data_IF_197532711097
#
_entry.id   IF_197532711097
#
_cell.length_a   1.000
_cell.length_b   1.000
_cell.length_c   1.000
_cell.angle_alpha   90.00
_cell.angle_beta   90.00
_cell.angle_gamma   90.00
#
_symmetry.space_group_name_H-M   'P 1'
#
loop_
_entity.id
_entity.type
_entity.pdbx_description
1 polymer ?
#
# COMPACT_ATOMS: atom_id res chain seq x y z
N UNK A 1 2.40 -43.92 7.32
CA UNK A 1 2.11 -43.54 8.80
C UNK A 1 0.77 -43.16 8.91
N UNK A 2 -0.25 -43.22 9.34
CA UNK A 2 -1.05 -42.79 9.83
C UNK A 2 -0.93 -41.99 10.64
N UNK A 3 -1.59 -40.15 10.51
CA UNK A 3 -1.38 -39.38 11.16
C UNK A 3 -2.42 -39.60 12.60
N UNK A 4 -1.97 -39.58 14.01
CA UNK A 4 -2.69 -39.48 14.78
C UNK A 4 -4.14 -38.95 15.07
N UNK A 5 -4.76 -39.01 15.43
CA UNK A 5 -6.24 -38.14 15.34
C UNK A 5 -5.88 -36.46 16.57
N UNK A 6 -5.21 -36.68 17.32
CA UNK A 6 -5.05 -36.05 18.31
C UNK A 6 -4.08 -34.56 17.54
N UNK A 7 -3.11 -34.97 16.70
CA UNK A 7 -1.95 -34.37 15.87
C UNK A 7 -2.86 -33.66 14.91
N UNK A 8 -3.72 -34.26 14.58
CA UNK A 8 -4.66 -33.45 13.21
C UNK A 8 -5.75 -32.61 14.12
N UNK A 9 -6.32 -32.87 15.09
CA UNK A 9 -7.04 -31.92 15.93
C UNK A 9 -6.34 -30.61 16.38
N UNK A 10 -5.16 -30.87 16.69
CA UNK A 10 -4.30 -29.73 17.40
C UNK A 10 -4.00 -28.34 16.10
N UNK A 11 -3.56 -29.58 14.73
CA UNK A 11 -3.48 -28.72 13.85
C UNK A 11 -4.17 -27.76 13.20
N UNK A 12 -5.89 -28.53 13.73
CA UNK A 12 -7.07 -27.69 13.42
C UNK A 12 -7.46 -26.35 14.04
N UNK A 13 -6.51 -26.86 15.12
CA UNK A 13 -7.00 -25.75 16.68
C UNK A 13 -5.88 -24.12 15.52
N UNK A 14 -4.54 -24.90 15.51
CA UNK A 14 -3.66 -23.98 15.14
C UNK A 14 -4.09 -23.27 14.03
N UNK A 15 -4.92 -23.60 13.09
CA UNK A 15 -5.36 -23.23 12.00
C UNK A 15 -6.43 -22.16 11.67
N UNK A 16 -7.24 -22.53 12.98
CA UNK A 16 -8.72 -21.79 13.75
C UNK A 16 -8.17 -20.62 14.23
N UNK A 17 -7.11 -20.38 14.87
CA UNK A 17 -6.12 -19.46 15.23
C UNK A 17 -5.22 -18.14 14.13
N UNK A 18 -4.97 -19.15 13.17
CA UNK A 18 -4.59 -18.20 12.20
C UNK A 18 -5.76 -17.67 11.23
N UNK A 19 -6.76 -18.33 11.24
CA UNK A 19 -7.87 -17.24 10.77
C UNK A 19 -8.77 -16.31 11.62
N UNK A 20 -8.42 -16.36 12.91
CA UNK A 20 -8.93 -15.08 13.55
C UNK A 20 -8.20 -14.10 13.34
N UNK A 21 -6.36 -14.03 13.15
CA UNK A 21 -5.42 -13.23 13.24
C UNK A 21 -5.58 -12.28 11.55
N UNK A 22 -6.25 -13.32 10.66
CA UNK A 22 -6.04 -13.01 9.63
C UNK A 22 -7.61 -12.10 9.63
N UNK A 23 -8.57 -12.44 10.12
CA UNK A 23 -10.21 -11.83 9.88
C UNK A 23 -9.46 -10.53 11.03
N UNK A 24 -8.66 -10.57 11.79
CA UNK A 24 -8.26 -9.39 12.32
C UNK A 24 -7.76 -7.98 11.55
N UNK A 25 -6.66 -8.66 11.01
CA UNK A 25 -6.26 -7.59 10.22
C UNK A 25 -6.75 -7.42 8.88
N UNK A 26 -7.78 -7.98 8.11
CA UNK A 26 -8.30 -7.27 6.89
C UNK A 26 -9.23 -6.83 8.05
N UNK A 27 -9.92 -6.32 8.70
CA UNK A 27 -10.59 -5.59 9.65
C UNK A 27 -9.92 -4.04 9.80
N UNK A 28 -8.65 -4.20 10.28
CA UNK A 28 -8.01 -3.14 10.26
C UNK A 28 -7.80 -2.51 8.48
N UNK A 29 -7.17 -3.12 8.14
CA UNK A 29 -6.84 -2.92 6.72
C UNK A 29 -8.36 -1.95 6.26
N UNK A 30 -9.43 -3.05 6.23
CA UNK A 30 -10.71 -1.94 5.88
C UNK A 30 -10.62 -0.92 6.18
N UNK A 31 -11.09 -0.55 7.85
CA UNK A 31 -10.65 0.91 8.29
C UNK A 31 -9.77 1.59 7.94
N UNK A 32 -8.43 1.62 7.62
CA UNK A 32 -7.59 2.36 6.93
C UNK A 32 -7.54 2.13 6.07
N UNK A 33 -8.16 1.57 5.33
CA UNK A 33 -8.77 1.71 3.64
C UNK A 33 -9.60 2.95 3.47
N UNK A 34 -10.73 2.38 4.68
CA UNK A 34 -11.85 3.52 4.31
C UNK A 34 -11.43 5.33 4.93
N UNK A 35 -10.88 5.13 5.79
CA UNK A 35 -10.43 6.74 6.45
C UNK A 35 -9.42 7.36 5.44
N UNK A 36 -8.50 6.54 4.57
CA UNK A 36 -7.54 7.22 4.15
C UNK A 36 -8.72 7.81 2.32
N UNK A 37 -9.73 6.80 1.82
CA UNK A 37 -10.51 7.33 1.15
C UNK A 37 -11.63 8.32 1.30
N UNK A 38 -11.67 8.58 2.91
CA UNK A 38 -12.75 9.54 3.46
C UNK A 38 -12.28 10.81 3.33
N UNK A 39 -10.60 10.60 3.66
CA UNK A 39 -9.84 11.89 3.23
C UNK A 39 -9.73 12.39 2.17
N UNK A 40 -9.67 12.04 1.16
CA UNK A 40 -9.47 12.42 -0.26
C UNK A 40 -9.88 13.48 -1.15
N UNK A 41 -11.25 13.16 -1.08
CA UNK A 41 -12.41 14.53 -1.37
C UNK A 41 -11.47 15.67 -0.71
N UNK A 42 -11.19 15.76 0.48
CA UNK A 42 -11.10 16.89 1.32
C UNK A 42 -9.39 17.73 0.76
N UNK A 43 -8.83 16.96 0.69
CA UNK A 43 -7.25 16.94 -0.16
C UNK A 43 -7.64 17.37 -1.45
N UNK A 44 -8.41 16.52 -2.56
CA UNK A 44 -8.72 17.08 -3.43
C UNK A 44 -9.59 18.38 -3.83
N UNK A 45 -9.73 18.74 -2.71
CA UNK A 45 -10.93 19.94 -3.12
C UNK A 45 -9.87 20.87 -2.50
N UNK A 46 -8.51 21.31 -1.94
CA UNK A 46 -7.65 22.37 -1.37
C UNK A 46 -6.41 22.20 -2.50
N UNK A 47 -6.43 21.18 -2.83
CA UNK A 47 -5.73 21.31 -4.47
C UNK A 47 -6.47 21.63 -5.60
N UNK A 48 -7.42 21.69 -5.69
CA UNK A 48 -8.35 22.79 -6.79
C UNK A 48 -8.27 24.11 -6.22
N UNK A 49 -8.25 24.25 -5.27
CA UNK A 49 -8.70 25.76 -4.92
C UNK A 49 -7.23 26.31 -4.78
N UNK A 50 -6.10 25.79 -4.72
CA UNK A 50 -4.59 25.98 -4.93
C UNK A 50 -4.48 26.45 -6.51
N UNK A 51 -5.00 25.07 -7.37
CA UNK A 51 -4.90 24.97 -8.69
C UNK A 51 -5.61 26.28 -9.08
N UNK A 52 -6.67 27.19 -8.98
CA UNK A 52 -7.14 28.36 -9.26
C UNK A 52 -6.46 29.26 -8.92
N UNK A 53 -6.15 29.44 -7.65
CA UNK A 53 -5.18 30.83 -7.15
C UNK A 53 -3.95 31.09 -7.70
N UNK A 54 -3.15 29.47 -8.26
CA UNK A 54 -2.02 29.60 -9.26
C UNK A 54 -2.57 29.87 -10.45
N UNK A 55 -3.68 29.18 -11.19
CA UNK A 55 -3.83 29.94 -12.41
C UNK A 55 -3.82 31.93 -12.32
N UNK A 56 -4.13 32.16 -11.47
CA UNK A 56 -4.56 33.81 -11.44
C UNK A 56 -2.96 34.19 -10.98
N UNK A 57 -1.81 33.73 -10.29
CA UNK A 57 -1.05 34.27 -10.21
C UNK A 57 -0.29 34.02 -11.25
N UNK A 58 -0.12 32.97 -11.95
CA UNK A 58 0.51 32.75 -13.67
C UNK A 58 0.27 33.62 -14.48
N UNK A 59 -1.07 33.73 -14.86
CA UNK A 59 -1.03 34.81 -15.60
C UNK A 59 -0.58 36.24 -15.30
N UNK A 60 -0.98 36.53 -13.92
CA UNK A 60 -0.26 38.07 -13.46
C UNK A 60 1.38 38.18 -13.78
N UNK A 61 1.49 36.87 -13.32
CA UNK A 61 3.78 37.02 -13.37
C UNK A 61 3.39 37.05 -14.91
N UNK A 62 2.67 36.68 -15.84
CA UNK A 62 3.05 36.42 -17.43
C UNK A 62 3.90 35.17 -17.53
N UNK A 63 3.79 34.29 -16.39
CA UNK A 63 4.45 32.84 -16.62
C UNK A 63 3.61 31.63 -17.43
N UNK A 64 4.37 31.59 -17.91
CA UNK A 64 4.01 30.45 -18.78
C UNK A 64 4.31 29.32 -18.12
N UNK A 65 3.72 27.63 -18.86
CA UNK A 65 3.79 26.73 -17.87
C UNK A 65 5.67 25.67 -17.79
N UNK A 66 5.89 25.86 -16.87
CA UNK A 66 7.54 25.84 -16.43
C UNK A 66 7.43 24.21 -16.63
N UNK A 67 8.21 23.92 -16.79
CA UNK A 67 8.88 22.21 -16.82
C UNK A 67 10.19 23.06 -17.10
N UNK A 68 11.45 22.23 -16.30
CA UNK A 68 12.84 22.26 -16.41
C UNK A 68 13.06 21.21 -17.49
N UNK A 69 13.76 21.49 -18.29
CA UNK A 69 14.65 20.12 -18.95
C UNK A 69 15.72 19.38 -17.54
N UNK A 70 15.64 18.12 -17.85
CA UNK A 70 16.34 17.50 -17.23
C UNK A 70 16.50 16.10 -16.53
N UNK A 71 17.41 15.82 -15.68
CA UNK A 71 17.05 14.29 -14.80
C UNK A 71 15.75 15.16 -13.74
N UNK A 72 14.67 14.16 -13.72
CA UNK A 72 13.73 14.22 -12.85
C UNK A 72 13.59 13.37 -11.66
N UNK A 73 12.60 13.41 -10.41
CA UNK A 73 12.38 12.95 -9.24
C UNK A 73 11.02 11.99 -9.74
N UNK A 74 11.78 11.00 -8.76
CA UNK A 74 10.68 9.57 -8.43
C UNK A 74 9.88 10.09 -7.32
N UNK A 75 9.00 10.01 -6.66
CA UNK A 75 8.71 9.49 -5.16
C UNK A 75 7.43 8.35 -5.48
N UNK A 76 8.24 7.51 -4.68
CA UNK A 76 7.35 5.89 -4.83
C UNK A 76 6.70 5.82 -3.45
N UNK A 77 5.63 5.88 -3.28
CA UNK A 77 4.55 5.73 -1.97
C UNK A 77 4.34 4.14 -1.85
N UNK A 78 4.46 3.37 -1.03
CA UNK A 78 4.27 2.11 -0.97
C UNK A 78 4.49 1.60 0.71
N UNK A 79 4.10 0.16 0.69
CA UNK A 79 3.97 -0.33 2.15
C UNK A 79 4.99 -0.49 3.12
N UNK A 80 4.69 -0.10 4.32
CA UNK A 80 5.20 0.29 5.14
C UNK A 80 5.35 -1.52 6.45
N UNK A 81 4.03 -1.90 6.21
CA UNK A 81 3.47 -3.43 7.11
C UNK A 81 3.56 -4.01 5.89
N UNK A 82 3.92 -5.44 6.91
CA UNK A 82 3.66 -6.65 5.65
C UNK A 82 2.31 -6.95 5.58
N UNK A 83 2.22 -8.28 5.28
CA UNK A 83 0.98 -8.96 4.85
C UNK A 83 0.21 -8.21 3.73
N UNK A 84 0.90 -7.39 3.30
CA UNK A 84 0.40 -6.77 2.17
C UNK A 84 0.63 -7.80 0.37
N UNK A 85 1.31 -9.17 1.01
CA UNK A 85 1.47 -9.70 -0.52
C UNK A 85 2.43 -9.84 -1.38
N UNK A 86 2.00 -9.46 -2.94
CA UNK A 86 3.42 -8.86 -3.52
C UNK A 86 3.24 -7.65 -4.32
N UNK A 87 2.71 -6.78 -3.26
CA UNK A 87 2.58 -5.13 -3.54
C UNK A 87 3.81 -4.67 -3.68
N UNK A 88 4.92 -4.69 -2.18
CA UNK A 88 6.17 -4.14 -2.34
C UNK A 88 6.71 -4.51 -3.65
N UNK A 89 6.84 -5.72 -4.06
CA UNK A 89 7.51 -6.13 -5.48
C UNK A 89 7.27 -5.80 -6.75
N UNK A 90 5.82 -5.47 -7.04
CA UNK A 90 5.26 -5.08 -8.00
C UNK A 90 5.85 -3.39 -8.10
N UNK A 91 5.94 -2.94 -7.03
CA UNK A 91 5.88 -1.50 -6.97
C UNK A 91 7.33 -1.34 -7.17
N UNK A 92 8.38 -2.38 -6.72
CA UNK A 92 9.96 -2.10 -7.04
C UNK A 92 10.04 -2.04 -8.90
N UNK A 93 9.11 -3.34 -8.95
CA UNK A 93 9.27 -3.52 -10.55
C UNK A 93 9.21 -2.34 -11.21
N UNK A 94 7.71 -1.80 -11.12
CA UNK A 94 7.36 -0.55 -11.87
C UNK A 94 8.39 0.41 -11.62
N UNK A 95 8.86 0.73 -10.51
CA UNK A 95 10.12 1.51 -10.12
C UNK A 95 11.25 1.60 -11.03
N UNK A 96 11.80 0.32 -11.19
CA UNK A 96 12.86 0.17 -12.21
C UNK A 96 12.40 -0.02 -13.62
N UNK A 97 11.51 -0.21 -13.93
CA UNK A 97 11.16 -0.05 -15.35
C UNK A 97 10.85 1.59 -15.97
N UNK A 98 10.31 2.71 -14.89
CA UNK A 98 10.06 3.49 -15.26
C UNK A 98 11.85 5.05 -14.66
N UNK A 99 12.14 4.63 -14.34
CA UNK A 99 14.08 5.00 -13.73
C UNK A 99 14.58 5.38 -15.48
N UNK A 100 14.76 6.27 -15.64
CA UNK A 100 15.47 7.04 -16.35
C UNK A 100 16.60 7.45 -16.07
N UNK A 101 18.26 7.55 -16.94
CA UNK A 101 19.14 7.55 -16.51
C UNK A 101 19.44 9.49 -15.60
N UNK A 102 19.74 9.25 -14.48
CA UNK A 102 19.63 10.52 -13.63
C UNK A 102 18.49 10.97 -12.70
N UNK A 103 17.62 9.98 -12.78
CA UNK A 103 16.36 9.98 -12.05
C UNK A 103 16.84 10.11 -10.65
N UNK A 104 16.39 10.72 -9.84
CA UNK A 104 16.67 10.17 -8.29
C UNK A 104 15.47 10.01 -7.29
N UNK A 105 15.46 8.88 -6.63
CA UNK A 105 14.14 8.36 -6.15
C UNK A 105 14.30 8.52 -4.42
N UNK A 106 12.66 9.23 -4.06
CA UNK A 106 12.83 9.32 -2.86
C UNK A 106 11.48 8.19 -2.58
N UNK A 107 11.71 7.52 -1.80
CA UNK A 107 11.13 5.99 -1.10
C UNK A 107 10.00 6.22 -0.09
N UNK A 108 8.95 5.95 0.36
CA UNK A 108 8.17 5.90 1.15
C UNK A 108 7.58 4.74 2.16
N UNK A 109 7.65 3.89 2.92
CA UNK A 109 7.30 2.80 3.34
C UNK A 109 8.49 1.39 3.33
N UNK A 110 9.07 1.34 4.69
CA UNK A 110 9.97 0.64 5.12
C UNK A 110 10.09 -0.89 4.04
N UNK A 111 9.02 -1.85 3.69
CA UNK A 111 8.92 -3.48 2.87
C UNK A 111 9.11 -2.94 1.43
N UNK A 112 8.51 -1.58 1.06
CA UNK A 112 9.29 -1.16 -0.39
C UNK A 112 10.30 -0.55 -0.40
N UNK A 113 10.72 -0.01 0.43
CA UNK A 113 12.24 0.40 0.57
C UNK A 113 12.78 -1.01 -0.10
N UNK A 114 12.89 -2.16 1.16
CA UNK A 114 13.82 -3.69 0.96
C UNK A 114 13.64 -4.05 -0.79
N UNK A 115 11.95 -3.51 -0.68
CA UNK A 115 11.97 -4.78 -2.32
C UNK A 115 12.63 -3.82 -3.13
N UNK A 116 13.32 -2.30 -3.21
CA UNK A 116 13.97 -1.57 -4.29
C UNK A 116 15.27 -1.79 -4.02
N UNK A 117 15.96 -2.12 -2.83
CA UNK A 117 16.77 -2.41 -2.55
C UNK A 117 17.20 -3.59 -3.39
N UNK A 118 16.47 -4.77 -3.48
CA UNK A 118 16.57 -6.23 -3.65
C UNK A 118 16.40 -5.94 -5.15
N UNK A 119 15.59 -5.11 -6.62
CA UNK A 119 15.61 -4.81 -7.37
C UNK A 119 17.11 -3.83 -7.88
N UNK A 120 17.94 -3.72 -6.89
CA UNK A 120 19.48 -2.84 -7.07
C UNK A 120 18.83 -1.10 -7.65
N UNK A 121 17.62 -0.74 -6.90
CA UNK A 121 17.11 0.68 -6.60
C UNK A 121 17.85 1.36 -6.02
N UNK A 122 18.51 2.49 -6.43
CA UNK A 122 19.50 3.46 -5.52
C UNK A 122 18.57 4.51 -5.05
N UNK A 123 18.56 4.52 -3.97
CA UNK A 123 17.01 5.60 -2.80
C UNK A 123 17.92 6.81 -2.37
N UNK A 124 17.55 8.08 -2.87
CA UNK A 124 18.67 8.77 -2.28
C UNK A 124 17.69 9.45 -0.87
N UNK A 125 16.79 9.44 -0.96
CA UNK A 125 15.73 9.92 0.59
C UNK A 125 14.62 8.94 0.97
N UNK A 126 14.38 8.39 2.29
CA UNK A 126 13.32 7.83 2.66
C UNK A 126 12.98 8.28 4.16
N UNK A 127 11.20 7.38 3.78
CA UNK A 127 10.83 8.07 5.26
C UNK A 127 9.62 6.34 5.38
N UNK A 128 9.54 6.84 6.69
CA UNK A 128 8.32 5.59 7.06
C UNK A 128 6.66 5.77 6.49
N UNK A 129 6.04 4.99 6.11
CA UNK A 129 4.83 5.61 5.55
C UNK A 129 3.70 6.30 6.67
N UNK A 130 3.21 7.32 6.98
CA UNK A 130 2.00 7.36 7.70
C UNK A 130 0.72 6.30 8.26
N UNK A 131 1.02 6.13 9.21
CA UNK A 131 -0.03 5.37 9.69
C UNK A 131 -1.49 5.27 10.16
N UNK A 132 -1.98 6.77 9.80
CA UNK A 132 -3.04 7.30 9.54
C UNK A 132 -2.91 8.14 8.90
N UNK A 133 -4.38 8.81 8.27
CA UNK A 133 -4.70 9.85 7.95
C UNK A 133 -4.19 11.37 8.30
N UNK A 134 -3.79 11.05 9.47
CA UNK A 134 -3.99 12.53 10.42
C UNK A 134 -2.10 12.93 10.36
N UNK A 135 -1.44 11.65 10.38
CA UNK A 135 0.01 12.15 10.22
C UNK A 135 0.14 11.88 8.68
N UNK A 136 -0.35 11.89 7.52
CA UNK A 136 -0.18 12.56 6.08
C UNK A 136 0.46 13.72 5.93
N UNK A 137 -0.66 15.10 6.41
CA UNK A 137 0.25 16.13 7.04
C UNK A 137 2.03 16.90 6.97
N UNK A 138 2.21 15.43 8.06
CA UNK A 138 3.43 16.19 8.84
C UNK A 138 4.60 15.26 7.83
N UNK A 139 4.14 14.39 7.32
CA UNK A 139 5.17 13.59 6.04
C UNK A 139 5.33 14.65 4.49
N UNK A 140 4.14 15.04 4.06
CA UNK A 140 4.20 15.26 2.75
C UNK A 140 5.01 17.34 3.24
N UNK A 141 5.05 17.17 4.23
CA UNK A 141 5.45 18.75 4.46
C UNK A 141 7.16 18.45 4.49
N UNK A 142 7.41 17.49 5.15
CA UNK A 142 8.93 16.49 5.47
C UNK A 142 9.47 16.33 3.78
N UNK A 143 8.84 15.60 3.25
CA UNK A 143 8.83 14.80 1.53
C UNK A 143 8.73 16.37 0.47
N UNK A 144 7.41 17.51 0.55
CA UNK A 144 7.97 18.60 0.13
C UNK A 144 9.29 19.15 -0.15
N UNK A 145 9.78 19.59 1.53
CA UNK A 145 10.67 20.21 2.23
C UNK A 145 11.86 19.36 1.19
N UNK A 146 12.15 17.83 0.95
CA UNK A 146 13.09 17.05 0.69
C UNK A 146 13.24 17.00 -1.30
N UNK A 147 12.41 17.28 -1.98
CA UNK A 147 12.06 17.95 -2.72
C UNK A 147 12.33 18.96 -3.71
N UNK A 148 12.05 19.95 -2.36
CA UNK A 148 12.71 21.02 -2.85
C UNK A 148 14.33 21.62 -3.16
N UNK A 149 14.44 20.92 -2.08
CA UNK A 149 16.45 20.67 -1.61
C UNK A 149 16.84 20.01 -3.15
N UNK A 150 16.22 19.22 -3.63
CA UNK A 150 17.04 18.73 -4.73
C UNK A 150 16.63 18.96 -5.76
N UNK A 151 15.05 20.13 -6.13
CA UNK A 151 15.26 20.73 -7.40
C UNK A 151 15.77 21.36 -7.90
N UNK A 152 17.04 22.07 -7.40
CA UNK A 152 17.92 22.56 -7.93
C UNK A 152 19.12 21.73 -8.93
N UNK A 153 19.05 20.60 -8.14
CA UNK A 153 20.06 19.36 -8.76
C UNK A 153 19.40 18.45 -10.20
N UNK A 154 18.14 18.61 -9.49
CA UNK A 154 17.52 17.78 -10.72
C UNK A 154 15.79 18.73 -10.95
N UNK A 155 16.21 19.38 -12.34
CA UNK A 155 14.95 20.30 -12.18
C UNK A 155 13.78 19.69 -13.18
N UNK A 156 14.30 18.78 -13.81
CA UNK A 156 12.98 17.63 -14.77
C UNK A 156 11.37 17.58 -14.10
N UNK A 157 10.68 16.62 -14.49
CA UNK A 157 9.60 16.42 -13.89
C UNK A 157 9.58 15.56 -12.72
N UNK A 158 8.83 15.88 -11.75
CA UNK A 158 8.34 14.88 -10.56
C UNK A 158 7.31 14.42 -10.67
N UNK A 159 7.69 13.02 -10.98
CA UNK A 159 6.49 11.62 -10.83
C UNK A 159 6.11 10.99 -9.52
N UNK A 160 5.22 10.69 -9.26
CA UNK A 160 4.89 9.86 -8.47
C UNK A 160 4.71 8.23 -8.84
N UNK A 161 4.69 7.46 -7.90
CA UNK A 161 4.80 6.15 -8.36
C UNK A 161 3.79 5.76 -6.95
N UNK A 162 2.38 5.13 -7.04
CA UNK A 162 1.70 4.34 -5.94
C UNK A 162 0.98 2.90 -6.63
N UNK A 163 0.44 2.32 -5.72
CA UNK A 163 -0.34 1.25 -6.04
C UNK A 163 -1.74 1.70 -6.70
N UNK A 164 -2.71 0.80 -7.77
CA UNK A 164 -3.79 1.11 -8.40
C UNK A 164 -4.88 1.46 -7.27
N UNK A 165 -5.48 2.26 -7.63
CA UNK A 165 -6.73 2.36 -6.92
C UNK A 165 -7.90 0.75 -6.88
N UNK A 166 -7.78 0.69 -7.81
CA UNK A 166 -8.60 -1.57 -7.95
C UNK A 166 -7.72 -1.59 -7.31
N UNK A 167 -8.42 -3.29 -6.76
CA UNK A 167 -7.73 -4.54 -6.09
C UNK A 167 -7.16 -5.29 -7.16
N UNK A 168 -5.48 -5.43 -6.95
CA UNK A 168 -4.61 -5.56 -7.91
C UNK A 168 -4.36 -5.39 -9.06
N UNK A 169 -4.80 -4.48 -9.40
CA UNK A 169 -4.47 -3.06 -10.67
C UNK A 169 -3.02 -2.91 -10.66
N UNK A 170 -2.47 -3.06 -11.49
CA UNK A 170 -1.12 -2.74 -12.01
C UNK A 170 -0.62 -0.86 -11.53
N UNK A 171 0.94 -0.76 -10.83
CA UNK A 171 0.72 0.55 -9.93
C UNK A 171 1.01 1.50 -11.39
N UNK A 172 0.48 2.98 -10.58
CA UNK A 172 0.16 3.81 -11.27
C UNK A 172 1.55 4.99 -11.14
N UNK A 173 2.30 5.64 -12.37
CA UNK A 173 2.84 6.76 -12.38
C UNK A 173 1.83 8.31 -12.37
N UNK A 174 2.47 9.30 -12.32
CA UNK A 174 1.32 10.40 -12.63
C UNK A 174 2.94 11.37 -12.26
N UNK A 175 2.53 12.17 -13.13
CA UNK A 175 3.77 13.26 -13.31
C UNK A 175 2.76 14.41 -12.01
N UNK A 176 3.02 14.92 -11.10
CA UNK A 176 2.71 15.50 -9.64
C UNK A 176 3.00 16.99 -9.56
N UNK A 177 4.71 17.64 -10.52
CA UNK A 177 4.98 18.59 -10.69
C UNK A 177 5.88 18.65 -12.04
N UNK A 178 5.48 19.86 -13.44
CA UNK A 178 5.32 21.00 -12.87
C UNK A 178 3.32 20.46 -12.51
N UNK A 179 2.96 21.44 -11.87
CA UNK A 179 1.01 21.05 -12.06
C UNK A 179 0.90 21.73 -13.11
N UNK A 180 -0.37 21.06 -13.72
CA UNK A 180 -1.14 21.52 -14.73
C UNK A 180 -1.85 23.13 -14.46
N UNK A 181 -1.26 23.96 -15.54
CA UNK A 181 -2.39 25.31 -14.93
C UNK A 181 -3.08 25.28 -15.99
N UNK A 182 -4.25 25.50 -15.58
CA UNK A 182 -5.88 25.91 -16.47
C UNK A 182 -5.38 27.76 -16.70
N UNK A 183 -5.87 28.30 -17.85
CA UNK A 183 -5.79 29.78 -18.03
C UNK A 183 -6.60 30.18 -16.90
N UNK A 184 -6.26 31.37 -16.30
CA UNK A 184 -7.53 31.62 -15.25
C UNK A 184 -8.53 32.79 -16.16
N UNK A 185 -9.73 32.40 -15.04
CA UNK A 185 -11.20 32.66 -15.36
C UNK A 185 -11.42 34.02 -14.75
N UNK A 186 -12.42 34.96 -16.13
CA UNK A 186 -12.66 36.10 -15.31
C UNK A 186 -11.53 37.43 -15.25
N UNK A 187 -12.22 38.25 -14.29
CA UNK A 187 -11.41 39.21 -14.40
C UNK A 187 -10.11 39.06 -13.28
N UNK A 188 -9.05 39.36 -13.76
CA UNK A 188 -7.88 39.24 -12.67
C UNK A 188 -7.85 40.00 -11.46
N UNK A 189 -7.79 39.93 -10.43
CA UNK A 189 -7.98 40.20 -8.67
C UNK A 189 -6.74 41.32 -8.72
N UNK A 190 -7.31 42.56 -8.10
CA UNK A 190 -5.78 43.31 -7.20
C UNK A 190 -5.14 42.71 -6.20
N UNK A 191 -3.82 42.71 -6.48
CA UNK A 191 -3.00 41.66 -5.62
C UNK A 191 -2.18 43.13 -4.59
N UNK A 192 -2.13 41.62 -3.36
CA UNK A 192 -1.44 42.18 -2.18
C UNK A 192 -0.18 42.16 -2.19
N UNK A 193 0.54 40.98 -2.68
CA UNK A 193 1.44 40.80 -2.85
C UNK A 193 2.07 40.99 -4.63
N UNK A 194 3.54 40.94 -4.61
CA UNK A 194 4.03 40.82 -6.00
C UNK A 194 3.85 39.53 -6.46
N UNK A 195 3.14 39.60 -7.39
CA UNK A 195 2.83 38.30 -8.36
C UNK A 195 3.61 37.14 -8.68
N UNK A 196 5.39 37.49 -8.69
CA UNK A 196 6.51 36.67 -8.69
C UNK A 196 5.98 36.01 -7.32
N UNK A 197 6.15 36.51 -6.55
CA UNK A 197 6.32 35.65 -4.98
C UNK A 197 5.24 34.69 -4.26
N UNK A 198 3.68 35.31 -4.97
CA UNK A 198 2.81 34.63 -4.43
C UNK A 198 2.44 33.58 -5.41
N UNK A 199 3.17 33.52 -7.00
CA UNK A 199 3.22 32.32 -7.68
C UNK A 199 4.28 31.52 -7.16
N UNK A 200 5.59 31.68 -6.15
CA UNK A 200 6.54 30.77 -5.84
C UNK A 200 5.94 30.05 -4.64
N UNK A 201 5.04 30.95 -3.76
CA UNK A 201 4.80 30.34 -2.60
C UNK A 201 3.30 29.16 -3.23
N UNK A 202 2.10 29.69 -4.02
CA UNK A 202 1.61 28.49 -4.84
C UNK A 202 1.78 27.54 -5.54
N UNK A 203 3.34 27.35 -5.64
CA UNK A 203 3.87 26.11 -6.32
C UNK A 203 4.08 25.33 -5.10
N UNK A 204 4.74 25.90 -4.50
CA UNK A 204 5.19 24.88 -3.39
C UNK A 204 4.13 24.27 -2.77
N UNK A 205 2.68 24.99 -2.38
CA UNK A 205 1.40 24.69 -1.77
C UNK A 205 1.01 23.39 -2.88
N UNK A 206 0.98 23.83 -3.91
CA UNK A 206 0.40 22.82 -4.89
C UNK A 206 1.29 21.67 -4.83
N UNK A 207 2.89 21.63 -4.76
CA UNK A 207 3.97 20.55 -4.91
C UNK A 207 2.79 19.79 -3.32
N UNK A 208 3.00 20.61 -2.31
CA UNK A 208 2.65 19.72 -0.85
C UNK A 208 1.33 19.36 -1.21
N UNK A 209 0.54 19.54 -1.75
CA UNK A 209 -1.37 19.00 -1.86
C UNK A 209 -0.90 17.94 -2.95
N UNK A 210 0.13 17.39 -3.58
CA UNK A 210 -0.10 16.43 -5.06
C UNK A 210 0.76 15.64 -4.27
N UNK A 211 2.00 16.06 -3.17
CA UNK A 211 2.26 15.01 -1.89
C UNK A 211 1.34 14.42 -1.49
N UNK A 212 0.73 15.43 -0.87
CA UNK A 212 -0.16 14.77 0.16
C UNK A 212 -1.78 13.30 -0.29
N UNK A 213 -1.76 14.11 -1.40
CA UNK A 213 -2.37 12.87 -2.05
C UNK A 213 -2.03 12.06 -2.26
N UNK A 214 -1.16 11.98 -3.05
CA UNK A 214 -0.25 10.36 -3.32
C UNK A 214 0.39 10.15 -1.99
N UNK A 215 0.59 10.80 -1.01
CA UNK A 215 0.78 9.56 0.43
C UNK A 215 -0.83 9.01 0.54
N UNK A 216 -1.90 9.80 0.54
CA UNK A 216 -3.11 9.25 1.03
C UNK A 216 -3.74 8.12 -0.07
N UNK A 217 -3.32 8.20 -1.69
CA UNK A 217 -3.38 6.78 -2.27
C UNK A 217 -2.62 5.64 -2.21
N UNK A 218 -1.57 6.22 -1.71
CA UNK A 218 -0.56 5.00 -1.49
C UNK A 218 -1.03 4.37 0.13
N UNK A 219 -1.14 4.76 0.99
CA UNK A 219 -1.83 4.53 2.07
C UNK A 219 -3.07 3.72 1.86
N UNK A 220 -4.05 4.14 0.85
CA UNK A 220 -5.55 3.26 0.29
C UNK A 220 -5.23 2.13 -0.54
N UNK A 221 -3.92 2.45 -1.07
CA UNK A 221 -3.87 1.22 -1.79
C UNK A 221 -2.74 0.33 -0.75
N UNK A 222 -1.86 0.54 -0.23
CA UNK A 222 -1.37 -0.82 0.94
C UNK A 222 -2.63 -0.92 1.41
N UNK A 223 -3.38 -0.77 2.33
CA UNK A 223 -4.71 -1.22 2.88
C UNK A 223 -5.41 -2.05 1.96
N UNK A 224 -5.31 -1.44 0.76
CA UNK A 224 -6.54 -2.89 -0.26
C UNK A 224 -5.68 -3.66 -0.62
N UNK A 225 -4.13 -3.75 -0.85
CA UNK A 225 -3.31 -4.92 -1.17
C UNK A 225 -3.47 -5.78 0.10
N UNK A 226 -3.19 -5.48 1.71
CA UNK A 226 -3.70 -6.08 2.96
C UNK A 226 -5.10 -6.86 3.01
N UNK A 227 -5.68 -6.40 2.17
CA UNK A 227 -7.24 -6.50 2.10
C UNK A 227 -7.45 -7.61 1.43
N UNK A 228 -6.55 -7.70 0.27
CA UNK A 228 -6.28 -9.25 -0.90
C UNK A 228 -6.07 -9.66 -0.49
N UNK A 229 -4.70 -9.83 0.27
CA UNK A 229 -3.76 -10.82 1.06
C UNK A 229 -4.53 -11.91 1.56
N UNK A 230 -5.18 -11.04 3.03
CA UNK A 230 -5.60 -11.35 3.86
C UNK A 230 -6.99 -12.23 3.42
N UNK A 231 -7.92 -12.07 2.06
CA UNK A 231 -8.99 -12.40 1.60
C UNK A 231 -8.36 -13.82 0.90
N UNK A 232 -7.24 -14.01 0.31
CA UNK A 232 -6.29 -14.60 0.05
C UNK A 232 -5.92 -16.08 0.74
N UNK A 233 -5.59 -15.49 2.15
CA UNK A 233 -4.93 -16.25 2.65
C UNK A 233 -6.35 -17.12 3.52
N UNK A 234 -7.79 -16.12 3.59
CA UNK A 234 -8.90 -17.24 4.86
C UNK A 234 -9.52 -17.87 3.33
N UNK A 235 -8.71 -18.25 2.18
CA UNK A 235 -9.84 -19.22 1.15
C UNK A 235 -9.24 -20.24 1.67
N UNK A 236 -7.38 -19.80 1.32
CA UNK A 236 -6.47 -21.61 1.39
C UNK A 236 -6.89 -21.98 2.95
N UNK A 237 -6.96 -21.17 3.81
CA UNK A 237 -7.28 -21.74 5.04
C UNK A 237 -8.76 -22.77 5.27
N UNK A 238 -9.55 -21.80 4.69
CA UNK A 238 -10.51 -22.80 4.75
C UNK A 238 -10.45 -24.49 3.80
N UNK A 239 -9.56 -23.89 2.95
CA UNK A 239 -9.66 -25.44 1.96
C UNK A 239 -8.92 -26.15 2.95
N UNK A 240 -7.80 -25.91 3.69
CA UNK A 240 -6.90 -26.90 4.57
C UNK A 240 -7.51 -27.08 5.02
N UNK A 241 -8.32 -26.23 6.23
CA UNK A 241 -9.28 -26.85 7.26
C UNK A 241 -9.94 -27.88 6.61
N UNK A 242 -10.96 -28.10 5.79
CA UNK A 242 -11.84 -28.94 4.78
C UNK A 242 -11.01 -30.67 4.67
N UNK A 243 -9.53 -30.04 3.72
CA UNK A 243 -9.21 -31.23 4.12
C UNK A 243 -8.56 -32.19 5.42
N UNK A 244 -8.41 -30.84 6.30
CA UNK A 244 -7.43 -31.95 7.20
C UNK A 244 -8.98 -32.48 8.23
N UNK A 245 -10.08 -31.55 8.13
CA UNK A 245 -11.30 -32.30 8.44
C UNK A 245 -11.63 -33.66 8.34
N UNK A 246 -11.29 -33.97 6.73
CA UNK A 246 -11.64 -34.87 6.28
C UNK A 246 -10.86 -35.93 6.97
N UNK A 247 -9.38 -36.06 6.77
CA UNK A 247 -8.61 -36.88 7.10
C UNK A 247 -8.47 -36.60 8.85
N UNK A 248 -8.92 -36.11 9.45
CA UNK A 248 -9.16 -36.46 10.95
C UNK A 248 -10.41 -37.35 11.37
N UNK A 249 -11.38 -37.28 10.36
CA UNK A 249 -12.50 -38.29 10.28
C UNK A 249 -12.45 -39.88 9.83
N UNK A 250 -11.48 -39.78 8.98
CA UNK A 250 -10.68 -40.92 8.50
C UNK A 250 -9.91 -41.51 9.62
N UNK A 251 -9.16 -40.93 9.95
CA UNK A 251 -8.14 -41.62 11.28
C UNK A 251 -9.27 -41.76 12.34
N UNK A 252 -9.60 -41.34 13.13
CA UNK A 252 -10.56 -41.89 13.76
C UNK A 252 -11.43 -42.94 13.42
N UNK A 253 -12.17 -43.33 12.20
CA UNK A 253 -12.58 -44.04 11.97
C UNK A 253 -11.15 -45.56 11.70
N UNK A 254 -10.41 -45.30 11.45
CA UNK A 254 -9.15 -46.55 11.66
C UNK A 254 -9.07 -46.78 12.75
N UNK A 255 -8.63 -45.71 13.49
CA UNK A 255 -8.38 -45.67 15.09
C UNK A 255 -9.37 -46.69 15.63
N UNK A 256 -10.68 -46.17 15.57
CA UNK A 256 -11.58 -46.97 16.29
C UNK A 256 -11.95 -48.65 15.71
N UNK A 257 -11.79 -49.23 14.77
CA UNK A 257 -11.67 -49.86 13.96
C UNK A 257 -10.96 -51.09 14.49
N UNK A 258 -9.69 -50.41 14.84
CA UNK A 258 -8.34 -50.88 15.07
C UNK A 258 -9.01 -50.98 16.72
N UNK A 259 -8.95 -50.42 17.07
CA UNK A 259 -9.68 -50.77 18.90
C UNK A 259 -11.10 -51.72 18.94
N UNK A 260 -11.70 -51.39 18.31
CA UNK A 260 -12.71 -53.15 18.12
C UNK A 260 -11.97 -54.22 18.00
N UNK A 261 -11.51 -54.31 17.08
CA UNK A 261 -10.64 -55.27 16.32
C UNK A 261 -9.82 -56.03 17.80
N UNK A 262 -9.03 -55.08 18.46
CA UNK A 262 -8.35 -55.56 19.56
C UNK A 262 -8.90 -55.97 20.56
N UNK A 263 -9.71 -55.24 20.73
CA UNK A 263 -11.29 -56.01 22.01
C UNK A 263 -11.60 -57.34 21.68
N UNK A 264 -12.21 -57.49 20.38
CA UNK A 264 -12.75 -58.56 19.86
C UNK A 264 -11.83 -59.89 20.20
N UNK A 265 -10.30 -59.23 19.23
CA UNK A 265 -9.67 -60.59 19.47
C UNK A 265 -8.66 -60.24 21.10
N UNK A 266 -9.04 -59.59 22.41
CA UNK A 266 -9.01 -59.87 23.72
C UNK A 266 -9.67 -60.76 24.41
N UNK A 267 -10.65 -61.33 23.57
CA UNK A 267 -11.93 -62.31 24.74
C UNK A 267 -11.42 -63.53 24.53
N UNK A 268 -10.64 -64.10 25.70
CA UNK A 268 -10.64 -65.34 24.98
C UNK A 268 -11.30 -66.07 25.34
N UNK A 269 -11.60 -67.63 24.77
CA UNK A 269 -12.45 -68.53 24.95
C UNK A 269 -13.24 -68.60 26.56
N UNK A 270 -14.40 -68.36 26.64
CA UNK A 270 -14.77 -68.24 27.95
C UNK A 270 -15.75 -69.12 27.91
N UNK A 271 -16.16 -69.89 26.88
CA UNK A 271 -17.03 -71.17 26.22
C UNK A 271 -16.44 -72.44 26.29
N UNK A 272 -15.30 -72.99 26.50
CA UNK A 272 -14.89 -74.16 27.14
C UNK A 272 -14.44 -74.94 28.19
N UNK A 273 -14.99 -74.47 29.01
CA UNK A 273 -14.91 -75.33 30.44
C UNK A 273 -16.75 -75.41 30.95
N UNK A 274 -17.49 -76.41 30.24
CA UNK A 274 -18.48 -77.10 30.55
C UNK A 274 -18.55 -78.73 30.48
#
# INVERSE_FOLDING_TARGET
MTERPEQIQSRLAGLDQIGQVTSALNAIASGQSAAARGALPAISAHAATVADALAVAAALAGAGPGGGEGPGLLLIVGAAQGFSGAYPARLAEAARAALTPGTAVLAVGGRTLAALADKGVAVLWSAEQAPLPEAVPDLASRITDAILDLVGTHPGPIRALTGAADPGGAPEIATIFPPEVAPARGALPDLTLPPAELLQGLLSEALFAAVARTLMQGLAAEAQARMQAMANARNNLRERRAKMQAAWQQARQEQMTTEMIELASARPDAAAQD
#
